data_IF_777627713658
#
_entry.id   IF_777627713658
#
_cell.length_a   1.000
_cell.length_b   1.000
_cell.length_c   1.000
_cell.angle_alpha   90.00
_cell.angle_beta   90.00
_cell.angle_gamma   90.00
#
_symmetry.space_group_name_H-M   'P 1'
#
loop_
_entity.id
_entity.type
_entity.pdbx_description
1 polymer ?
#
# COMPACT_ATOMS: atom_id res chain seq x y z
N UNK A 1 -46.63 -20.42 -39.61
CA UNK A 1 -47.29 -19.68 -40.70
C UNK A 1 -47.25 -18.08 -40.20
N UNK A 2 -45.90 -17.20 -39.78
CA UNK A 2 -45.86 -15.87 -39.38
C UNK A 2 -44.77 -15.56 -39.88
N UNK A 3 -44.45 -15.25 -40.90
CA UNK A 3 -43.32 -14.50 -41.14
C UNK A 3 -43.99 -12.85 -40.81
N UNK A 4 -43.49 -12.03 -39.80
CA UNK A 4 -43.87 -10.84 -39.48
C UNK A 4 -42.57 -9.84 -39.99
N UNK A 5 -42.62 -8.99 -41.03
CA UNK A 5 -41.56 -8.30 -41.82
C UNK A 5 -40.95 -7.51 -40.10
N UNK A 6 -40.01 -7.17 -40.33
CA UNK A 6 -39.35 -6.21 -39.42
C UNK A 6 -38.83 -5.38 -40.61
N UNK A 7 -39.76 -4.53 -41.29
CA UNK A 7 -39.02 -3.10 -41.74
C UNK A 7 -38.25 -1.95 -41.12
N UNK A 8 -36.98 -2.07 -41.67
CA UNK A 8 -36.14 -1.10 -40.95
C UNK A 8 -36.59 0.26 -41.16
N UNK A 9 -37.06 0.71 -40.46
CA UNK A 9 -36.92 2.59 -40.63
C UNK A 9 -35.58 2.62 -40.21
N UNK A 10 -35.16 3.15 -41.71
CA UNK A 10 -33.78 3.80 -41.66
C UNK A 10 -33.85 4.91 -41.17
N UNK A 11 -34.22 5.66 -40.45
CA UNK A 11 -34.26 7.12 -39.20
C UNK A 11 -32.51 7.15 -39.52
N UNK A 12 -32.63 8.04 -40.70
CA UNK A 12 -31.07 8.92 -40.27
C UNK A 12 -30.90 9.56 -39.21
N UNK A 13 -30.49 9.13 -38.35
CA UNK A 13 -29.76 9.89 -36.83
C UNK A 13 -28.37 10.01 -37.25
N UNK A 14 -27.89 10.99 -37.78
CA UNK A 14 -26.30 11.55 -37.59
C UNK A 14 -26.02 11.05 -36.07
N UNK A 15 -24.92 10.15 -36.37
CA UNK A 15 -23.74 9.82 -35.65
C UNK A 15 -23.83 10.20 -34.16
N UNK A 16 -25.06 10.04 -33.56
CA UNK A 16 -25.07 11.18 -31.73
C UNK A 16 -24.85 9.60 -31.08
N UNK A 17 -25.34 8.29 -31.36
CA UNK A 17 -25.57 7.19 -30.62
C UNK A 17 -23.52 6.52 -30.36
N UNK A 18 -22.71 6.50 -30.91
CA UNK A 18 -21.68 6.26 -31.28
C UNK A 18 -20.53 7.39 -29.99
N UNK A 19 -21.16 8.45 -30.24
CA UNK A 19 -20.30 9.20 -29.57
C UNK A 19 -20.79 9.33 -27.69
N UNK A 20 -22.08 9.31 -27.84
CA UNK A 20 -22.63 8.21 -26.46
C UNK A 20 -22.39 7.73 -25.97
N UNK A 21 -22.06 6.51 -26.77
CA UNK A 21 -21.39 5.11 -26.04
C UNK A 21 -20.22 5.24 -25.28
N UNK A 22 -19.43 6.21 -26.20
CA UNK A 22 -17.61 6.66 -25.70
C UNK A 22 -17.58 7.43 -24.56
N UNK A 23 -18.80 8.70 -24.33
CA UNK A 23 -18.66 8.83 -23.47
C UNK A 23 -19.96 8.21 -22.28
N UNK A 24 -20.31 7.51 -22.23
CA UNK A 24 -20.83 5.98 -21.21
C UNK A 24 -19.63 5.18 -20.64
N UNK A 25 -18.67 4.99 -21.69
CA UNK A 25 -17.41 4.25 -21.31
C UNK A 25 -16.30 4.92 -20.64
N UNK A 26 -16.32 6.43 -21.07
CA UNK A 26 -15.25 7.00 -20.23
C UNK A 26 -15.86 7.20 -18.95
N UNK A 27 -16.97 7.73 -18.71
CA UNK A 27 -17.26 8.02 -17.16
C UNK A 27 -17.65 6.51 -16.44
N UNK A 28 -18.26 5.48 -17.18
CA UNK A 28 -17.42 3.98 -16.44
C UNK A 28 -16.67 3.61 -16.05
N UNK A 29 -15.13 3.93 -16.65
CA UNK A 29 -14.27 3.69 -16.46
C UNK A 29 -13.57 4.75 -15.35
N UNK A 30 -14.13 6.02 -15.66
CA UNK A 30 -13.51 6.93 -14.57
C UNK A 30 -13.99 6.18 -12.86
N UNK A 31 -15.42 6.32 -12.99
CA UNK A 31 -15.97 5.44 -12.15
C UNK A 31 -15.54 4.00 -11.79
N UNK A 32 -15.24 3.13 -11.80
CA UNK A 32 -14.14 1.66 -11.70
C UNK A 32 -12.66 2.28 -11.44
N UNK A 33 -12.27 3.36 -11.77
CA UNK A 33 -10.56 3.66 -11.02
C UNK A 33 -10.88 4.31 -9.76
N UNK A 34 -12.10 5.39 -9.62
CA UNK A 34 -12.29 5.67 -8.64
C UNK A 34 -12.29 4.86 -7.04
N UNK A 35 -13.22 4.11 -7.72
CA UNK A 35 -13.79 2.53 -6.84
C UNK A 35 -12.58 1.61 -6.51
N UNK A 36 -11.87 1.43 -7.62
CA UNK A 36 -10.56 0.94 -7.21
C UNK A 36 -9.75 1.55 -6.45
N UNK A 37 -9.08 3.02 -6.73
CA UNK A 37 -8.57 3.66 -5.36
C UNK A 37 -8.92 3.63 -3.73
N UNK A 38 -10.50 3.68 -3.88
CA UNK A 38 -11.25 3.79 -2.60
C UNK A 38 -10.83 2.39 -2.15
N UNK A 39 -10.63 1.22 -2.98
CA UNK A 39 -10.93 -0.34 -2.09
C UNK A 39 -9.30 -0.50 -1.59
N UNK A 40 -8.53 -0.15 -2.72
CA UNK A 40 -6.78 -0.05 -2.05
C UNK A 40 -6.56 0.53 -0.67
N UNK A 41 -7.37 1.88 -0.68
CA UNK A 41 -7.19 2.64 0.42
C UNK A 41 -7.71 2.09 1.64
N UNK A 42 -8.69 1.69 1.58
CA UNK A 42 -9.52 0.88 2.90
C UNK A 42 -8.60 -0.27 3.15
N UNK A 43 -7.93 -0.96 2.61
CA UNK A 43 -7.56 -1.84 2.53
C UNK A 43 -5.64 -1.98 3.11
N UNK A 44 -5.59 -0.68 3.06
CA UNK A 44 -4.36 -0.29 3.94
C UNK A 44 -4.64 0.26 5.05
N UNK A 45 -5.87 0.98 5.26
CA UNK A 45 -5.68 1.64 6.59
C UNK A 45 -6.24 0.43 7.55
N UNK A 46 -7.01 -0.28 7.03
CA UNK A 46 -7.36 -1.88 7.88
C UNK A 46 -6.19 -2.29 8.26
N UNK A 47 -4.57 -2.08 7.64
CA UNK A 47 -3.84 -2.81 8.12
C UNK A 47 -2.98 -2.22 9.32
N UNK A 48 -2.87 -0.53 8.75
CA UNK A 48 -2.70 0.25 9.89
C UNK A 48 -3.28 0.10 11.42
N UNK A 49 -4.86 0.68 11.07
CA UNK A 49 -5.68 0.32 12.16
C UNK A 49 -5.44 -0.84 12.89
N UNK A 50 -4.89 -2.56 12.16
CA UNK A 50 -4.79 -3.54 13.05
C UNK A 50 -3.54 -3.42 13.81
N UNK A 51 -2.43 -3.00 13.16
CA UNK A 51 -0.99 -2.22 13.72
C UNK A 51 -1.27 -1.58 15.24
N UNK A 52 -1.77 -0.69 14.78
CA UNK A 52 -2.28 0.56 16.00
C UNK A 52 -2.86 -0.50 16.90
N UNK A 53 -4.01 -1.20 16.82
CA UNK A 53 -4.76 -1.73 17.75
C UNK A 53 -3.96 -2.60 18.32
N UNK A 54 -2.96 -3.65 17.73
CA UNK A 54 -2.29 -4.95 18.00
C UNK A 54 -1.48 -4.15 19.13
N UNK A 55 -0.57 -3.17 18.65
CA UNK A 55 0.13 -2.65 19.56
C UNK A 55 -0.14 -1.91 21.05
N UNK A 56 -1.85 -1.40 20.89
CA UNK A 56 -2.41 -0.68 22.11
C UNK A 56 -2.83 -2.03 22.89
N UNK A 57 -2.94 -3.43 22.33
CA UNK A 57 -3.67 -4.79 23.01
C UNK A 57 -2.61 -5.55 23.54
N UNK A 58 -1.51 -5.53 23.31
CA UNK A 58 0.12 -6.14 23.62
C UNK A 58 0.71 -5.55 24.31
N UNK A 59 0.81 -4.26 24.27
CA UNK A 59 1.62 -3.52 24.96
C UNK A 59 2.98 -3.53 24.46
N UNK A 60 3.22 -3.95 23.47
CA UNK A 60 4.59 -3.99 22.61
C UNK A 60 4.76 -4.23 21.20
N UNK A 61 4.65 -2.52 20.76
CA UNK A 61 4.88 -2.60 19.36
C UNK A 61 5.66 -2.95 18.90
N UNK A 62 7.20 -2.93 19.73
CA UNK A 62 8.22 -3.35 18.93
C UNK A 62 8.56 -4.92 18.67
N UNK A 63 7.63 -5.76 19.33
CA UNK A 63 7.84 -7.45 18.67
C UNK A 63 6.85 -7.29 17.48
N UNK A 64 6.39 -6.56 16.93
CA UNK A 64 5.48 -6.33 16.15
C UNK A 64 6.24 -6.01 14.62
N UNK A 65 6.96 -4.49 15.36
CA UNK A 65 8.04 -3.99 14.27
C UNK A 65 8.87 -5.45 13.97
N UNK A 66 9.87 -5.68 14.55
CA UNK A 66 10.32 -6.98 14.27
C UNK A 66 10.18 -7.90 13.69
N UNK A 67 8.72 -8.18 13.69
CA UNK A 67 8.12 -9.55 13.03
C UNK A 67 8.20 -8.95 11.49
N UNK A 68 7.47 -7.64 11.34
CA UNK A 68 7.47 -6.93 10.02
C UNK A 68 8.60 -6.77 9.30
N UNK A 69 9.84 -6.64 9.99
CA UNK A 69 11.18 -6.30 9.16
C UNK A 69 11.55 -7.50 8.73
N UNK A 70 11.26 -8.70 9.63
CA UNK A 70 11.65 -10.15 9.47
C UNK A 70 11.37 -10.73 8.00
N UNK A 71 9.93 -10.83 8.31
CA UNK A 71 8.94 -11.18 7.11
C UNK A 71 9.35 -10.21 5.84
N UNK A 72 9.55 -9.15 5.31
CA UNK A 72 10.42 -8.23 4.42
C UNK A 72 11.31 -8.54 4.17
N UNK A 73 12.51 -8.90 5.07
CA UNK A 73 13.53 -8.97 4.84
C UNK A 73 13.43 -10.76 3.99
N UNK A 74 13.01 -11.51 4.56
CA UNK A 74 12.63 -12.95 4.25
C UNK A 74 12.08 -12.94 2.88
N UNK A 75 10.79 -11.83 2.66
CA UNK A 75 9.87 -12.04 1.43
C UNK A 75 11.38 -11.66 0.30
N UNK A 76 11.87 -10.37 0.55
CA UNK A 76 12.75 -9.51 -0.22
C UNK A 76 14.14 -10.98 -0.82
N UNK A 77 14.44 -11.63 -0.16
CA UNK A 77 15.41 -12.73 -0.71
C UNK A 77 14.61 -14.07 -1.26
N UNK A 78 13.42 -13.86 -1.24
CA UNK A 78 12.28 -15.27 -1.69
C UNK A 78 13.14 -15.10 -3.36
N UNK A 79 13.45 -16.48 -3.72
CA UNK A 79 13.25 -17.10 -5.55
C UNK A 79 12.19 -16.67 -5.84
N UNK A 80 11.24 -17.08 -5.56
CA UNK A 80 9.90 -17.38 -6.23
C UNK A 80 8.56 -16.59 -5.30
N UNK A 81 8.09 -15.09 -6.38
CA UNK A 81 6.56 -14.82 -5.12
C UNK A 81 5.57 -16.12 -5.55
N UNK A 82 5.31 -16.56 -4.89
CA UNK A 82 3.99 -17.35 -4.82
C UNK A 82 2.81 -16.45 -5.99
N UNK A 83 2.05 -17.50 -6.83
CA UNK A 83 1.54 -16.78 -8.20
C UNK A 83 0.24 -17.27 -7.18
N UNK A 84 -0.96 -16.29 -7.76
CA UNK A 84 -2.61 -16.20 -6.94
C UNK A 84 -2.57 -15.94 -5.46
N UNK A 85 -1.76 -16.25 -4.93
CA UNK A 85 -2.05 -16.11 -3.37
C UNK A 85 -1.37 -14.79 -2.73
N UNK A 86 -1.41 -13.85 -3.15
CA UNK A 86 -0.47 -12.78 -2.96
C UNK A 86 -1.49 -11.90 -1.74
N UNK A 87 -2.70 -11.65 -1.84
CA UNK A 87 -3.68 -10.98 -1.35
C UNK A 87 -3.85 -11.47 0.45
N UNK A 88 -3.14 -12.93 0.51
CA UNK A 88 -3.33 -13.49 1.63
C UNK A 88 -1.76 -13.51 2.63
N UNK A 89 -0.37 -12.83 1.39
CA UNK A 89 0.35 -12.33 2.26
C UNK A 89 0.05 -11.15 3.46
N UNK A 90 1.02 -11.18 4.22
CA UNK A 90 1.13 -9.97 5.07
C UNK A 90 1.61 -8.95 4.18
N UNK A 91 2.55 -9.08 3.51
CA UNK A 91 2.96 -8.45 2.55
C UNK A 91 3.42 -8.87 1.14
N UNK A 92 3.29 -8.20 0.34
CA UNK A 92 3.31 -8.45 -1.01
C UNK A 92 5.01 -8.81 -1.72
N UNK A 93 5.13 -9.70 -1.98
CA UNK A 93 6.79 -10.38 -1.81
C UNK A 93 7.55 -9.21 -2.87
N UNK A 94 6.86 -9.07 -3.82
CA UNK A 94 7.38 -8.12 -4.63
C UNK A 94 7.41 -6.81 -4.59
N UNK A 95 6.72 -5.78 -3.84
CA UNK A 95 6.88 -5.05 -3.09
C UNK A 95 8.26 -4.91 -1.99
N UNK A 96 7.96 -6.00 -0.79
CA UNK A 96 9.10 -6.56 -0.25
C UNK A 96 10.47 -6.11 -0.78
N UNK A 97 10.52 -6.98 -1.84
CA UNK A 97 12.07 -6.85 -2.46
C UNK A 97 12.17 -5.29 -3.23
N UNK A 98 11.14 -4.67 -3.42
CA UNK A 98 11.44 -3.26 -4.10
C UNK A 98 11.66 -2.50 -2.93
N UNK A 99 11.05 -2.47 -1.73
CA UNK A 99 11.07 -1.89 -0.52
C UNK A 99 12.51 -1.88 -0.25
N UNK A 100 13.10 -3.23 0.02
CA UNK A 100 14.65 -3.17 0.62
C UNK A 100 15.73 -3.00 -0.57
N UNK A 101 15.35 -3.27 -1.91
CA UNK A 101 16.24 -2.86 -3.07
C UNK A 101 16.67 -1.41 -2.81
N UNK A 102 15.68 -0.49 -2.70
CA UNK A 102 15.78 1.59 -2.95
C UNK A 102 16.61 1.67 -1.73
N UNK A 103 16.52 1.43 -0.43
CA UNK A 103 17.47 1.03 0.90
C UNK A 103 18.96 1.18 0.29
N UNK A 104 18.90 -0.32 -0.07
CA UNK A 104 20.51 -1.39 -0.33
C UNK A 104 20.54 -0.16 -1.68
N UNK A 105 20.23 -0.17 -2.48
CA UNK A 105 20.72 1.15 -3.59
C UNK A 105 21.32 2.39 -3.22
N UNK A 106 20.57 2.86 -2.45
CA UNK A 106 21.65 4.31 -1.64
C UNK A 106 21.98 3.79 -0.41
N UNK A 107 22.47 2.67 -0.05
CA UNK A 107 22.94 2.46 1.10
C UNK A 107 24.51 3.44 1.42
N UNK A 108 25.14 4.25 0.75
CA UNK A 108 26.67 5.19 1.02
C UNK A 108 25.95 6.47 0.98
N UNK A 109 24.15 6.77 1.23
CA UNK A 109 23.77 8.00 1.40
C UNK A 109 23.29 7.68 2.58
N UNK A 110 23.20 6.61 3.14
CA UNK A 110 22.60 6.39 4.55
C UNK A 110 23.58 6.01 5.50
N UNK A 111 24.65 5.45 5.36
CA UNK A 111 25.58 4.84 6.25
C UNK A 111 26.66 5.97 6.59
N UNK A 112 26.04 6.66 7.98
CA UNK A 112 26.87 7.97 7.69
C UNK A 112 28.10 7.90 8.88
N UNK A 113 28.54 6.92 9.01
CA UNK A 113 29.84 6.62 9.58
C UNK A 113 30.66 5.97 9.00
N UNK A 114 30.13 5.22 7.39
CA UNK A 114 30.58 4.81 6.30
C UNK A 114 31.26 3.69 7.10
N UNK A 115 30.89 2.52 7.75
CA UNK A 115 31.23 1.41 8.44
C UNK A 115 30.73 0.10 7.18
N UNK A 116 29.91 0.57 6.42
CA UNK A 116 29.24 -0.48 5.40
C UNK A 116 28.51 -1.22 6.20
N UNK A 117 27.48 -0.84 6.77
CA UNK A 117 26.63 -1.29 7.53
C UNK A 117 25.45 -0.62 7.89
N UNK A 118 23.88 -0.48 7.50
CA UNK A 118 23.27 0.31 8.22
C UNK A 118 23.05 -0.11 9.78
N UNK A 119 23.27 0.48 10.48
CA UNK A 119 22.70 0.28 11.98
C UNK A 119 21.35 0.97 11.93
N UNK A 120 20.50 0.81 13.07
CA UNK A 120 19.43 0.99 13.55
C UNK A 120 18.68 2.31 13.35
N UNK A 121 19.90 3.34 13.62
CA UNK A 121 19.21 4.71 13.03
C UNK A 121 19.74 5.06 11.88
N UNK A 122 20.89 4.63 11.31
CA UNK A 122 20.72 5.07 9.44
C UNK A 122 19.60 4.52 8.71
N UNK A 123 19.28 3.16 9.33
CA UNK A 123 17.88 2.20 8.73
C UNK A 123 16.86 2.92 9.06
N UNK A 124 16.37 3.71 10.39
CA UNK A 124 15.22 4.44 10.35
C UNK A 124 15.23 5.74 9.67
N UNK A 125 16.47 6.50 9.68
CA UNK A 125 16.61 7.87 8.28
C UNK A 125 16.70 7.12 7.02
N UNK A 126 16.55 6.17 6.61
CA UNK A 126 16.44 5.81 5.06
C UNK A 126 14.57 5.34 5.17
N UNK A 127 14.54 4.50 5.70
CA UNK A 127 13.03 4.55 6.04
C UNK A 127 12.42 5.76 6.24
N UNK A 128 12.60 6.93 6.90
CA UNK A 128 11.86 7.97 6.82
C UNK A 128 12.01 8.80 5.72
N UNK A 129 13.19 8.72 5.45
CA UNK A 129 12.79 9.47 3.89
C UNK A 129 12.54 8.95 2.64
N UNK A 130 12.67 7.72 2.32
CA UNK A 130 11.81 6.39 1.17
C UNK A 130 10.49 6.89 1.41
N UNK A 131 10.04 6.68 2.71
CA UNK A 131 8.57 6.74 3.29
C UNK A 131 7.74 8.05 2.34
N UNK A 132 8.69 9.27 2.06
CA UNK A 132 8.38 10.49 1.64
C UNK A 132 8.74 10.58 -0.08
N UNK A 133 9.03 9.61 -0.26
CA UNK A 133 9.97 9.57 -1.68
C UNK A 133 8.36 9.90 -2.43
N UNK A 134 8.79 10.43 -3.66
CA UNK A 134 7.34 10.61 -4.83
C UNK A 134 7.10 8.95 -5.65
N UNK A 135 8.50 8.23 -5.66
CA UNK A 135 7.95 7.17 -6.08
C UNK A 135 7.07 5.99 -5.17
N UNK A 136 7.63 6.08 -4.21
CA UNK A 136 6.56 5.36 -2.87
C UNK A 136 5.17 6.05 -2.50
N UNK A 137 4.98 7.36 -2.56
CA UNK A 137 3.75 7.89 -2.61
C UNK A 137 2.91 7.12 -3.80
N UNK A 138 3.61 7.14 -4.86
CA UNK A 138 2.70 6.57 -6.24
C UNK A 138 2.65 5.30 -6.28
N UNK A 139 3.49 4.45 -6.06
CA UNK A 139 3.15 2.98 -6.32
C UNK A 139 2.44 2.51 -5.10
N UNK A 140 1.92 3.48 -3.74
CA UNK A 140 1.36 3.12 -3.02
C UNK A 140 -0.22 3.02 -3.09
N UNK A 141 -0.40 3.89 -3.93
CA UNK A 141 -1.63 4.04 -4.25
C UNK A 141 -2.32 2.91 -5.14
N UNK A 142 -1.63 1.99 -6.48
CA UNK A 142 -1.76 0.86 -6.14
C UNK A 142 -1.39 -0.68 -5.67
N UNK A 143 -0.90 -0.42 -4.35
CA UNK A 143 -0.99 -0.94 -3.49
C UNK A 143 -1.62 -1.78 -2.71
N UNK A 144 -1.59 -3.21 -2.70
CA UNK A 144 -2.72 -4.06 -1.63
C UNK A 144 -2.51 -3.66 0.05
N UNK A 145 -1.04 -3.45 -0.29
CA UNK A 145 -0.55 -3.12 1.32
C UNK A 145 0.14 -2.48 1.58
N UNK A 146 -0.02 -1.40 2.67
CA UNK A 146 0.63 -0.75 2.86
C UNK A 146 2.27 -0.72 2.93
N UNK A 147 3.48 0.22 2.94
CA UNK A 147 4.94 -0.01 2.71
C UNK A 147 5.65 -0.20 4.33
N UNK A 148 5.90 -1.36 4.07
CA UNK A 148 6.02 -2.02 5.41
C UNK A 148 7.09 -0.76 6.62
N UNK A 149 7.56 -0.10 5.80
CA UNK A 149 8.28 1.04 6.62
C UNK A 149 7.65 1.85 7.07
N UNK A 150 6.70 1.93 6.10
CA UNK A 150 5.55 3.37 7.09
C UNK A 150 5.08 2.45 8.41
N UNK A 151 4.85 1.09 8.47
CA UNK A 151 4.17 0.22 8.99
C UNK A 151 5.07 0.34 10.32
N UNK A 152 6.50 0.38 10.19
CA UNK A 152 7.43 0.42 11.25
C UNK A 152 7.59 1.68 11.86
N UNK A 153 7.60 2.47 11.24
CA UNK A 153 7.46 3.80 11.73
C UNK A 153 6.66 4.07 12.26
N UNK A 154 5.56 3.85 12.16
CA UNK A 154 4.11 4.13 12.95
C UNK A 154 4.41 3.58 14.40
N UNK A 155 4.74 1.78 14.47
CA UNK A 155 4.90 1.43 15.29
C UNK A 155 5.53 1.88 16.32
N UNK A 156 6.97 2.41 15.61
CA UNK A 156 7.96 3.43 16.72
C UNK A 156 6.96 4.75 17.69
N UNK A 157 6.62 4.98 16.59
CA UNK A 157 5.55 6.19 17.32
C UNK A 157 4.57 6.05 17.94
N UNK A 158 4.35 4.74 18.27
CA UNK A 158 3.36 4.57 19.14
C UNK A 158 3.87 4.50 20.07
N UNK A 159 5.25 3.33 19.96
CA UNK A 159 6.02 2.92 21.09
C UNK A 159 6.69 3.91 21.95
N UNK A 160 7.02 5.22 21.41
CA UNK A 160 7.02 6.68 21.84
C UNK A 160 6.16 7.13 22.76
N UNK A 161 5.08 7.23 22.01
CA UNK A 161 3.95 7.77 22.85
C UNK A 161 3.46 6.84 23.92
N UNK A 162 3.87 5.39 23.79
CA UNK A 162 3.07 4.71 24.99
C UNK A 162 4.34 4.88 25.95
N UNK A 163 5.74 4.92 25.86
CA UNK A 163 6.48 5.56 26.77
C UNK A 163 6.33 6.77 27.71
N UNK A 164 5.81 7.88 27.03
CA UNK A 164 5.09 8.77 27.22
C UNK A 164 4.01 9.08 28.10
N UNK A 165 3.45 7.91 28.16
CA UNK A 165 1.96 7.53 28.46
C UNK A 165 0.93 8.53 28.22
N UNK A 166 1.67 9.14 26.36
CA UNK A 166 0.46 9.59 25.94
C UNK A 166 -1.02 8.86 25.16
N UNK A 167 -0.02 7.23 24.92
CA UNK A 167 -1.39 6.75 23.84
C UNK A 167 -2.18 5.94 24.97
N UNK A 168 -3.47 6.31 23.76
CA UNK A 168 -4.43 6.14 24.49
C UNK A 168 -5.52 5.45 23.44
N UNK A 169 -6.58 4.76 24.09
CA UNK A 169 -7.57 4.16 22.70
C UNK A 169 -8.04 5.32 21.99
N UNK A 170 -8.27 6.22 22.38
CA UNK A 170 -8.74 7.68 21.45
C UNK A 170 -7.73 7.85 20.60
N UNK A 171 -6.50 8.03 20.98
CA UNK A 171 -5.18 8.39 19.90
C UNK A 171 -4.66 7.17 18.93
N UNK A 172 -5.23 5.83 19.33
CA UNK A 172 -4.88 5.26 18.31
C UNK A 172 -5.69 5.08 17.03
N UNK A 173 -7.11 6.06 16.72
CA UNK A 173 -7.53 6.48 15.70
C UNK A 173 -6.89 7.58 14.94
N UNK A 174 -5.97 8.17 15.58
CA UNK A 174 -5.14 9.75 15.14
C UNK A 174 -4.24 8.72 14.47
N UNK A 175 -3.68 7.87 14.49
CA UNK A 175 -2.52 7.42 13.76
C UNK A 175 -2.98 6.40 11.80
N UNK A 176 -4.30 6.40 12.07
CA UNK A 176 -4.68 5.60 11.02
C UNK A 176 -5.85 6.29 9.61
#
# INVERSE_FOLDING_TARGET
LYAGAFSGGRRNSKDNSGAALIVIGVISFAVYIITFLIVMRLSRLREHYADAYSAYVTGTPRELESALAKITYGLSISPKAPEGARAFYIEDPGQAKQEVQQIMDKKDEYDLDHDGVLDERELQLAMEKESKSTWVQMNSLFATHPPTFKRILLLREIEQEMQTGQYSNDKMYTHV
#
